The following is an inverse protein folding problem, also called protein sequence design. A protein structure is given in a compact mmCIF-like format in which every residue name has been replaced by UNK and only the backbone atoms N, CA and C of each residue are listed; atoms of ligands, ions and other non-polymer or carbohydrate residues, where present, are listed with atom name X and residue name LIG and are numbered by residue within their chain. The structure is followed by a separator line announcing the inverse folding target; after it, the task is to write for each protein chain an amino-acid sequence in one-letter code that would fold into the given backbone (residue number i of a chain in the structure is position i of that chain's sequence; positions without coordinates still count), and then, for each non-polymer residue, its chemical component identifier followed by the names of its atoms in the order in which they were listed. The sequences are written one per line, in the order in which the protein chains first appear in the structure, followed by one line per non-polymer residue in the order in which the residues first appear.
data_IF_658179412859
#
_entry.id   IF_658179412859
#
_cell.length_a   1.000
_cell.length_b   1.000
_cell.length_c   1.000
_cell.angle_alpha   90.00
_cell.angle_beta   90.00
_cell.angle_gamma   90.00
#
_symmetry.space_group_name_H-M   'P 1'
#
loop_
_entity.id
_entity.type
_entity.pdbx_description
1 polymer ?
#
# COMPACT_ATOMS: atom_id res chain seq x y z
N UNK A 1 -16.80 -3.35 -25.21
CA UNK A 1 -17.49 -2.23 -23.93
C UNK A 1 -17.43 -2.64 -22.88
N UNK A 2 -18.12 -3.55 -22.27
CA UNK A 2 -18.88 -4.24 -20.79
C UNK A 2 -17.70 -4.15 -20.06
N UNK A 3 -16.25 -5.08 -20.61
CA UNK A 3 -15.17 -5.01 -20.03
C UNK A 3 -14.17 -3.88 -19.59
N UNK A 4 -14.37 -2.70 -20.18
CA UNK A 4 -13.56 -1.27 -20.21
C UNK A 4 -14.62 -0.75 -19.10
N UNK A 5 -15.73 -0.77 -19.08
CA UNK A 5 -16.86 -0.23 -17.72
C UNK A 5 -16.26 -0.63 -16.73
N UNK A 6 -16.68 -2.14 -16.70
CA UNK A 6 -16.24 -2.87 -15.27
C UNK A 6 -14.32 -2.65 -15.15
N UNK A 7 -13.85 -2.51 -15.75
CA UNK A 7 -12.69 -1.72 -15.85
C UNK A 7 -12.33 -0.65 -14.93
N UNK A 8 -12.97 0.19 -15.31
CA UNK A 8 -13.26 1.81 -14.79
C UNK A 8 -13.93 1.79 -13.48
N UNK A 9 -14.89 0.84 -13.29
CA UNK A 9 -15.94 0.59 -11.82
C UNK A 9 -14.85 0.19 -11.08
N UNK A 10 -14.17 -1.00 -11.09
CA UNK A 10 -13.03 -1.45 -10.23
C UNK A 10 -12.06 -0.28 -9.82
N UNK A 11 -11.18 0.19 -11.09
CA UNK A 11 -10.27 1.57 -10.67
C UNK A 11 -11.30 2.42 -9.64
N UNK A 12 -12.06 2.75 -10.08
CA UNK A 12 -12.97 3.91 -9.39
C UNK A 12 -12.93 3.56 -7.35
N UNK A 13 -13.42 2.03 -7.30
CA UNK A 13 -13.41 1.51 -6.37
C UNK A 13 -12.49 1.27 -5.44
N UNK A 14 -10.99 0.79 -6.17
CA UNK A 14 -10.19 0.81 -5.67
C UNK A 14 -9.07 2.14 -5.20
N UNK A 15 -9.56 3.00 -6.12
CA UNK A 15 -9.00 4.24 -5.84
C UNK A 15 -9.86 4.98 -3.92
N UNK A 16 -11.45 4.56 -3.74
CA UNK A 16 -11.86 5.17 -3.16
C UNK A 16 -11.58 4.23 -1.82
N UNK A 17 -10.95 3.31 -1.95
CA UNK A 17 -10.84 2.01 -1.00
C UNK A 17 -9.39 2.71 0.06
N UNK A 18 -8.36 2.92 -1.33
CA UNK A 18 -7.07 3.74 -1.26
C UNK A 18 -7.34 4.32 0.14
N UNK A 19 -7.83 6.12 -0.57
CA UNK A 19 -7.78 7.10 0.64
C UNK A 19 -9.18 6.63 2.11
N UNK A 20 -9.85 6.14 1.99
CA UNK A 20 -10.32 5.62 3.15
C UNK A 20 -9.76 4.91 3.77
N UNK A 21 -9.03 4.11 3.16
CA UNK A 21 -8.25 2.70 3.74
C UNK A 21 -7.06 3.61 4.59
N UNK A 22 -6.64 4.15 4.38
CA UNK A 22 -5.61 5.37 4.54
C UNK A 22 -6.07 6.03 6.17
N UNK A 23 -6.96 7.11 5.87
CA UNK A 23 -7.88 7.64 6.62
C UNK A 23 -8.22 7.13 7.88
N UNK A 24 -8.58 5.42 7.79
CA UNK A 24 -9.44 4.81 8.34
C UNK A 24 -8.55 4.10 9.61
N UNK A 25 -6.96 3.58 9.14
CA UNK A 25 -6.05 3.37 9.44
C UNK A 25 -4.95 4.13 10.33
N UNK A 26 -5.02 5.56 9.74
CA UNK A 26 -4.77 7.01 10.52
C UNK A 26 -5.64 7.18 11.95
N UNK A 27 -6.44 7.49 11.79
CA UNK A 27 -7.97 7.80 12.28
C UNK A 27 -8.53 7.39 13.62
N UNK A 28 -8.96 5.97 13.32
CA UNK A 28 -9.39 4.95 13.89
C UNK A 28 -9.05 3.50 14.31
N UNK A 29 -7.78 3.49 13.41
CA UNK A 29 -7.45 2.06 14.51
C UNK A 29 -6.31 2.36 15.92
N UNK A 30 -6.53 2.23 16.58
CA UNK A 30 -6.11 2.27 18.08
C UNK A 30 -4.96 1.52 18.32
N UNK A 31 -3.90 1.07 17.45
CA UNK A 31 -2.91 0.13 17.88
C UNK A 31 -1.59 0.73 17.69
N UNK A 32 -0.62 0.56 18.53
CA UNK A 32 0.42 1.46 18.41
C UNK A 32 1.42 0.78 17.55
N UNK A 33 0.78 -0.76 16.58
CA UNK A 33 1.78 -0.62 16.09
C UNK A 33 1.65 -0.31 14.48
N UNK A 34 0.61 0.49 14.37
CA UNK A 34 -0.14 1.56 13.24
C UNK A 34 0.76 2.81 13.20
N UNK A 35 1.60 3.27 14.13
CA UNK A 35 1.79 4.60 14.77
C UNK A 35 3.09 4.38 14.21
N UNK A 36 3.34 4.42 12.87
CA UNK A 36 4.40 4.89 12.24
C UNK A 36 4.46 5.17 10.56
N UNK A 37 5.84 5.34 10.07
CA UNK A 37 5.15 6.63 8.62
C UNK A 37 5.17 5.51 7.33
N UNK A 38 3.67 4.92 7.05
CA UNK A 38 3.36 4.33 5.89
C UNK A 38 2.64 4.93 4.85
N UNK A 39 2.45 4.43 3.93
CA UNK A 39 1.21 4.73 3.01
C UNK A 39 0.86 3.73 2.31
N UNK A 40 -0.11 3.88 1.84
CA UNK A 40 -0.97 2.73 0.72
C UNK A 40 -0.42 3.03 -0.36
N UNK A 41 -0.11 2.15 -1.13
CA UNK A 41 0.97 2.07 -2.61
C UNK A 41 0.00 1.82 -3.23
N UNK A 42 -0.64 1.21 -3.39
CA UNK A 42 -2.01 0.53 -4.42
C UNK A 42 -3.25 -0.20 -3.80
N UNK A 43 -4.45 -0.36 -4.17
CA UNK A 43 -5.44 -1.09 -4.35
C UNK A 43 -5.77 -2.08 -5.18
N UNK A 44 -5.70 -3.10 -5.73
CA UNK A 44 -6.54 -4.17 -6.53
C UNK A 44 -7.46 -4.79 -6.10
N UNK A 45 -8.16 -4.39 -6.29
CA UNK A 45 -9.95 -4.87 -6.25
C UNK A 45 -10.19 -6.00 -7.48
N UNK A 46 -10.71 -7.02 -7.28
CA UNK A 46 -11.42 -8.16 -7.86
C UNK A 46 -11.99 -7.86 -8.95
N UNK A 47 -12.58 -8.21 -10.06
CA UNK A 47 -13.54 -8.25 -10.78
C UNK A 47 -15.02 -8.55 -10.50
N UNK A 48 -15.12 -9.67 -9.26
CA UNK A 48 -16.27 -9.74 -8.34
C UNK A 48 -16.46 -9.24 -7.10
N UNK A 49 -15.96 -7.63 -7.00
CA UNK A 49 -15.60 -6.99 -6.48
C UNK A 49 -15.84 -7.85 -4.53
N UNK A 50 -14.91 -9.40 -4.54
CA UNK A 50 -14.85 -9.90 -3.56
C UNK A 50 -13.91 -9.38 -2.64
N UNK A 51 -12.85 -8.90 -3.04
CA UNK A 51 -11.74 -9.01 -2.47
C UNK A 51 -10.78 -7.78 -2.93
N UNK A 52 -10.08 -7.11 -2.19
CA UNK A 52 -9.21 -5.67 -2.22
C UNK A 52 -7.72 -6.05 -1.92
N UNK A 53 -6.80 -5.77 -2.61
CA UNK A 53 -5.46 -6.41 -2.34
C UNK A 53 -5.04 -4.55 -1.82
N UNK A 54 -4.64 -4.92 -0.48
CA UNK A 54 -4.00 -3.85 -0.26
C UNK A 54 -2.71 -3.26 -0.09
N UNK A 55 -1.43 -2.69 -0.55
CA UNK A 55 -0.48 -2.57 -0.77
C UNK A 55 -0.06 -1.58 0.17
N UNK A 56 0.87 -1.89 1.35
CA UNK A 56 1.40 -0.81 2.38
C UNK A 56 2.81 -0.78 2.23
N UNK A 57 3.39 0.62 1.82
CA UNK A 57 4.83 0.58 2.06
C UNK A 57 5.35 0.92 3.36
N UNK A 58 5.85 0.75 4.38
CA UNK A 58 6.53 1.05 5.66
C UNK A 58 7.81 1.39 5.76
N UNK A 59 8.28 2.92 6.17
CA UNK A 59 9.58 3.14 5.62
C UNK A 59 10.35 2.54 6.76
N UNK A 60 10.06 2.42 7.92
CA UNK A 60 11.27 1.69 9.17
C UNK A 60 11.14 0.32 9.10
N UNK A 61 12.14 -0.38 8.53
CA UNK A 61 12.17 -1.91 8.29
C UNK A 61 11.77 -2.54 9.40
N UNK A 62 12.03 -2.48 11.00
CA UNK A 62 11.66 -3.06 12.17
C UNK A 62 9.96 -2.67 12.35
N UNK A 63 9.47 -2.09 11.93
CA UNK A 63 8.08 -1.85 12.00
C UNK A 63 7.42 -2.51 11.11
N UNK A 64 7.68 -2.62 9.99
CA UNK A 64 6.95 -3.31 8.74
C UNK A 64 6.12 -4.81 9.26
N UNK A 65 6.78 -5.65 10.08
CA UNK A 65 6.60 -6.94 10.48
C UNK A 65 5.45 -6.82 11.75
N UNK A 66 5.52 -5.99 12.88
CA UNK A 66 4.48 -5.42 13.62
C UNK A 66 3.49 -5.06 12.68
N UNK A 67 3.60 -3.86 12.07
CA UNK A 67 2.42 -3.16 11.63
C UNK A 67 1.78 -4.37 10.07
N UNK A 68 2.10 -4.86 9.64
CA UNK A 68 1.47 -6.00 8.91
C UNK A 68 0.69 -6.76 9.92
N UNK A 69 1.18 -7.41 10.78
CA UNK A 69 0.08 -8.17 12.00
C UNK A 69 -1.08 -7.23 12.45
N UNK A 70 -0.84 -6.07 12.41
CA UNK A 70 -1.61 -5.49 13.20
C UNK A 70 -2.72 -5.06 12.45
N UNK A 71 -2.48 -4.33 10.98
CA UNK A 71 -3.27 -4.69 9.70
C UNK A 71 -4.05 -5.90 9.19
N UNK A 72 -3.94 -6.76 9.82
CA UNK A 72 -4.46 -8.25 9.90
C UNK A 72 -5.42 -8.55 10.72
N UNK A 73 -5.18 -7.82 11.75
CA UNK A 73 -5.88 -8.22 12.99
C UNK A 73 -6.97 -7.22 12.97
N UNK A 74 -6.88 -5.74 12.36
CA UNK A 74 -7.85 -4.80 12.20
C UNK A 74 -8.79 -5.41 10.54
N UNK A 75 -8.18 -5.84 9.99
CA UNK A 75 -8.77 -5.90 8.60
C UNK A 75 -10.19 -5.75 8.59
N UNK A 76 -11.55 -6.50 9.66
CA UNK A 76 -12.87 -6.68 9.69
C UNK A 76 -13.31 -5.18 9.79
N UNK A 77 -12.17 -4.83 10.87
CA UNK A 77 -12.49 -3.05 11.38
C UNK A 77 -12.55 -2.11 10.43
N UNK A 78 -11.17 -2.27 10.00
CA UNK A 78 -11.21 -1.49 8.48
C UNK A 78 -11.97 -1.40 7.17
N UNK A 79 -12.45 -2.84 7.27
CA UNK A 79 -13.64 -2.61 6.36
C UNK A 79 -14.59 -2.28 6.59
N UNK A 80 -14.97 -2.57 7.50
CA UNK A 80 -16.15 -2.09 7.95
C UNK A 80 -16.36 -0.47 8.46
N UNK A 81 -15.42 0.22 9.01
CA UNK A 81 -15.11 1.49 8.55
C UNK A 81 -15.40 2.48 7.02
N UNK A 82 -14.87 1.63 6.25
CA UNK A 82 -14.66 1.61 4.77
C UNK A 82 -15.94 1.53 4.56
N UNK A 83 -16.85 0.51 4.80
CA UNK A 83 -17.85 0.54 3.96
C UNK A 83 -19.38 1.60 4.45
N UNK A 84 -19.13 2.04 5.48
CA UNK A 84 -19.25 3.18 5.86
C UNK A 84 -19.24 4.63 5.45
N UNK A 85 -18.03 4.49 5.12
CA UNK A 85 -17.62 6.03 4.48
C UNK A 85 -17.83 5.68 2.62
N UNK A 86 -17.87 4.67 2.32
CA UNK A 86 -17.88 4.48 0.97
C UNK A 86 -19.46 3.99 0.79
N UNK A 87 -19.59 4.45 -0.43
CA UNK A 87 -21.18 3.63 -0.43
C UNK A 87 -21.35 2.47 -1.45
N UNK A 88 -20.91 1.64 -0.88
CA UNK A 88 -20.65 0.53 -1.62
C UNK A 88 -21.66 -0.59 -1.39
N UNK A 89 -22.49 -1.15 -2.12
CA UNK A 89 -23.60 -1.94 -2.06
C UNK A 89 -22.97 -3.58 -1.62
N UNK A 90 -21.26 -3.86 -1.36
CA UNK A 90 -20.88 -4.40 -0.67
C UNK A 90 -19.32 -4.30 -0.90
N UNK A 91 -18.98 -4.12 0.78
CA UNK A 91 -17.69 -3.71 0.96
C UNK A 91 -16.86 -4.76 0.60
N UNK A 92 -15.34 -4.89 -0.38
CA UNK A 92 -14.33 -6.00 -0.77
C UNK A 92 -13.99 -6.16 1.10
N UNK A 93 -13.43 -7.72 0.89
CA UNK A 93 -12.30 -7.96 1.97
C UNK A 93 -11.26 -7.70 1.76
N UNK A 94 -10.68 -6.82 2.76
CA UNK A 94 -9.02 -6.48 2.57
C UNK A 94 -8.17 -7.44 2.93
N UNK A 95 -7.47 -7.58 2.08
CA UNK A 95 -6.12 -8.58 2.05
C UNK A 95 -4.60 -7.44 1.70
N UNK A 96 -3.89 -7.37 3.03
CA UNK A 96 -2.86 -6.69 3.00
C UNK A 96 -1.77 -7.21 3.20
N UNK A 97 -1.10 -6.56 1.74
CA UNK A 97 0.31 -7.01 1.83
C UNK A 97 1.08 -6.04 1.83
N UNK A 98 2.63 -6.23 1.89
CA UNK A 98 3.70 -5.02 2.12
C UNK A 98 4.40 -5.21 0.48
N UNK A 99 4.11 -3.65 0.29
CA UNK A 99 4.75 -3.11 -0.55
C UNK A 99 6.45 -2.86 -0.71
N UNK A 100 7.41 -3.30 -1.17
CA UNK A 100 8.34 -3.69 -1.46
C UNK A 100 9.45 -3.07 -2.38
N UNK A 101 8.58 -2.59 -3.42
CA UNK A 101 8.87 -2.12 -4.87
C UNK A 101 9.65 -0.67 -4.89
N UNK A 102 9.16 0.23 -3.61
CA UNK A 102 9.80 1.24 -3.33
C UNK A 102 11.33 1.38 -2.84
N UNK A 103 11.56 0.17 -1.71
CA UNK A 103 12.71 -0.50 -1.25
C UNK A 103 13.36 -0.68 -2.14
N UNK A 104 12.74 -1.42 -2.97
CA UNK A 104 13.67 -2.02 -4.55
C UNK A 104 14.17 -1.45 -5.07
N UNK A 105 13.93 -0.06 -5.33
CA UNK A 105 13.72 0.90 -6.50
C UNK A 105 15.10 1.83 -5.60
N UNK A 106 15.10 2.06 -4.53
CA UNK A 106 15.61 2.90 -3.50
C UNK A 106 17.10 2.30 -3.64
N UNK A 107 17.21 0.87 -3.64
CA UNK A 107 18.11 -0.05 -3.40
C UNK A 107 18.96 0.05 -4.85
N UNK A 108 17.93 -0.04 -5.57
CA UNK A 108 19.09 0.01 -7.12
C UNK A 108 19.51 1.25 -7.45
N UNK A 109 18.94 2.85 -7.21
CA UNK A 109 19.22 3.59 -7.65
C UNK A 109 20.56 4.17 -6.51
N UNK A 110 20.71 3.52 -5.57
CA UNK A 110 21.73 3.33 -4.63
C UNK A 110 23.07 2.85 -5.15
N UNK A 111 22.66 1.47 -5.66
CA UNK A 111 23.73 0.81 -6.37
C UNK A 111 24.08 1.44 -7.85
N UNK A 112 23.47 2.14 -8.08
CA UNK A 112 23.96 3.18 -9.65
C UNK A 112 24.50 3.79 -8.98
N UNK A 113 24.11 4.69 -7.91
CA UNK A 113 25.13 6.09 -7.58
C UNK A 113 26.23 5.34 -7.01
N UNK A 114 26.60 4.24 -6.68
CA UNK A 114 27.63 3.60 -6.18
C UNK A 114 28.79 3.46 -7.23
N UNK A 115 28.22 2.85 -8.32
CA UNK A 115 29.13 2.63 -9.60
C UNK A 115 29.56 3.73 -10.12
N UNK A 116 28.37 5.12 -10.44
CA UNK A 116 28.74 6.12 -10.72
C UNK A 116 30.16 6.93 -10.10
N UNK A 117 29.79 6.70 -8.93
CA UNK A 117 30.98 7.42 -8.29
C UNK A 117 32.46 6.89 -7.86
N UNK A 118 32.24 5.42 -8.39
CA UNK A 118 33.60 4.66 -8.19
C UNK A 118 34.54 4.91 -9.68
N UNK A 119 33.33 5.30 -10.90
CA UNK A 119 33.72 5.30 -12.20
C UNK A 119 34.16 7.35 -11.77
N UNK A 120 33.49 7.65 -11.07
CA UNK A 120 34.11 9.54 -11.57
C UNK A 120 35.40 9.09 -10.34
N UNK A 121 35.67 8.15 -9.39
CA UNK A 121 36.41 8.45 -8.86
C UNK A 121 37.72 8.02 -9.74
N UNK A 122 37.46 6.88 -10.34
CA UNK A 122 38.43 6.61 -11.07
C UNK A 122 38.90 7.43 -12.21
N UNK A 123 37.90 8.06 -12.71
CA UNK A 123 38.04 9.71 -14.14
C UNK A 123 38.73 10.41 -12.94
N UNK A 124 38.86 11.01 -11.86
CA UNK A 124 39.29 12.16 -10.92
C UNK A 124 40.83 11.46 -10.53
N UNK A 125 41.10 10.54 -10.61
CA UNK A 125 42.51 9.98 -10.86
C UNK A 125 43.30 9.81 -11.84
N UNK A 126 42.63 9.85 -13.32
CA UNK A 126 43.43 10.28 -14.39
C UNK A 126 43.55 11.67 -14.44
#
# INVERSE_FOLDING_TARGET
MAKQQQYERTDRIASEIMREAERVIREDVSDPRTECMFSITHVDVTRDLRYAKVYVSVYEEEKREPMMKALKSAAGFIRHNIGRRVQLRYTPELLFELDTTIEYGVHIASLINQVRKTEGSQSDEE
#
